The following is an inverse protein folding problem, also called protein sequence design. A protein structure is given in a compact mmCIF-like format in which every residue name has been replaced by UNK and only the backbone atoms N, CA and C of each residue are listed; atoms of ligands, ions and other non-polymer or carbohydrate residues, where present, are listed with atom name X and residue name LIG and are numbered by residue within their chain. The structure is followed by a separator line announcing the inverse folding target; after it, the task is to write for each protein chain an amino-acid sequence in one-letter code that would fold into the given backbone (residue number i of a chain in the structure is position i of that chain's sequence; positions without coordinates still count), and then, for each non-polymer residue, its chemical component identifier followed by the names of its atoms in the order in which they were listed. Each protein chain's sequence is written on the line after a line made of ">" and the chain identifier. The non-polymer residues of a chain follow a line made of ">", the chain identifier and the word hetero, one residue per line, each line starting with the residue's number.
data_IF_607304863870
#
_entry.id   IF_607304863870
#
_cell.length_a   1.000
_cell.length_b   1.000
_cell.length_c   1.000
_cell.angle_alpha   90.00
_cell.angle_beta   90.00
_cell.angle_gamma   90.00
#
_symmetry.space_group_name_H-M   'P 1'
#
loop_
_entity.id
_entity.type
_entity.pdbx_description
1 polymer ?
#
# COMPACT_ATOMS: atom_id res chain seq x y z
N UNK A 1 1.78 -16.04 -2.76
CA UNK A 1 1.13 -17.60 -2.50
C UNK A 1 0.09 -17.59 -3.46
N UNK A 2 -0.51 -17.09 -3.68
CA UNK A 2 -2.19 -16.90 -4.72
C UNK A 2 -1.65 -16.83 -6.08
N UNK A 3 -0.63 -17.14 -6.59
CA UNK A 3 -0.51 -17.43 -8.07
C UNK A 3 -0.78 -18.72 -8.41
N UNK A 4 -0.74 -19.43 -7.61
CA UNK A 4 -2.19 -21.05 -7.93
C UNK A 4 -3.21 -20.93 -7.36
N UNK A 5 -4.50 -20.29 -8.11
CA UNK A 5 -5.96 -20.19 -6.84
C UNK A 5 -6.38 -21.77 -6.50
N UNK A 6 -5.85 -22.99 -7.08
CA UNK A 6 -6.73 -24.01 -6.39
C UNK A 6 -5.48 -24.36 -5.57
N UNK A 7 -4.38 -24.24 -5.87
CA UNK A 7 -3.48 -24.35 -4.23
C UNK A 7 -3.95 -23.45 -3.34
N UNK A 8 -4.05 -22.30 -3.30
CA UNK A 8 -4.50 -21.25 -2.60
C UNK A 8 -5.52 -21.59 -1.90
N UNK A 9 -6.68 -21.97 -2.70
CA UNK A 9 -8.15 -22.45 -2.06
C UNK A 9 -7.94 -23.55 -0.93
N UNK A 10 -7.27 -24.51 -1.28
CA UNK A 10 -7.06 -25.74 -0.64
C UNK A 10 -6.28 -25.62 0.56
N UNK A 11 -4.70 -24.58 0.34
CA UNK A 11 -4.23 -24.14 1.55
C UNK A 11 -5.26 -23.61 2.41
N UNK A 12 -6.34 -22.51 2.02
CA UNK A 12 -7.48 -21.74 2.89
C UNK A 12 -8.27 -23.16 3.70
N UNK A 13 -8.90 -23.88 2.58
CA UNK A 13 -9.62 -24.81 3.38
C UNK A 13 -8.94 -25.71 4.47
N UNK A 14 -8.02 -26.03 4.75
CA UNK A 14 -6.83 -26.56 5.15
C UNK A 14 -6.06 -25.70 6.79
N UNK A 15 -6.32 -24.71 6.23
CA UNK A 15 -6.28 -23.76 7.40
C UNK A 15 -7.68 -23.71 8.37
N UNK A 16 -8.05 -23.49 7.84
CA UNK A 16 -9.89 -23.48 8.58
C UNK A 16 -10.09 -24.98 9.29
N UNK A 17 -9.79 -25.95 8.69
CA UNK A 17 -9.81 -27.20 9.38
C UNK A 17 -8.86 -27.84 10.52
N UNK A 18 -7.88 -26.65 10.68
CA UNK A 18 -7.30 -26.79 11.78
C UNK A 18 -7.90 -26.16 12.83
N UNK A 19 -8.58 -25.19 12.76
CA UNK A 19 -9.77 -24.68 13.68
C UNK A 19 -8.69 -23.75 14.90
N UNK A 20 -7.72 -23.32 13.94
CA UNK A 20 -6.40 -22.38 14.30
C UNK A 20 -7.05 -20.44 15.14
N UNK A 21 -6.77 -20.10 15.85
CA UNK A 21 -7.55 -18.89 16.49
C UNK A 21 -6.42 -17.83 16.10
N UNK A 22 -6.23 -17.48 14.00
CA UNK A 22 -5.21 -16.81 13.52
C UNK A 22 -5.36 -15.28 13.51
N UNK A 23 -4.58 -14.77 13.46
CA UNK A 23 -4.55 -13.26 12.83
C UNK A 23 -3.64 -13.48 11.74
N UNK A 24 -4.09 -13.05 10.67
CA UNK A 24 -3.27 -13.56 9.45
C UNK A 24 -3.01 -11.96 8.97
N UNK A 25 -2.04 -11.38 8.44
CA UNK A 25 -1.71 -10.01 7.31
C UNK A 25 -0.78 -10.58 6.67
N UNK A 26 -0.68 -10.19 5.12
CA UNK A 26 0.17 -9.99 4.06
C UNK A 26 -0.23 -9.27 2.93
N UNK A 27 0.51 -9.28 2.13
CA UNK A 27 0.72 -8.82 0.59
C UNK A 27 -0.09 -9.87 -0.85
N UNK A 28 -0.36 -9.03 -1.29
CA UNK A 28 -0.92 -9.75 -2.22
C UNK A 28 -1.62 -8.92 -3.63
N UNK A 29 -1.69 -9.20 -4.85
CA UNK A 29 -1.45 -8.33 -5.90
C UNK A 29 -3.31 -8.00 -5.64
N UNK A 30 -3.78 -6.91 -6.42
CA UNK A 30 -5.41 -6.56 -6.72
C UNK A 30 -5.92 -7.38 -7.53
N UNK A 31 -5.20 -8.10 -8.88
CA UNK A 31 -5.89 -8.78 -9.67
C UNK A 31 -5.97 -10.31 -8.71
N UNK A 32 -5.12 -10.60 -7.86
CA UNK A 32 -5.76 -12.07 -7.18
C UNK A 32 -6.56 -12.06 -5.94
N UNK A 33 -7.46 -10.68 -5.78
CA UNK A 33 -8.49 -10.28 -5.35
C UNK A 33 -9.78 -10.27 -5.92
N UNK A 34 -9.32 -9.95 -7.76
CA UNK A 34 -10.72 -9.97 -7.97
C UNK A 34 -10.70 -11.55 -8.67
N UNK A 35 -9.79 -12.07 -8.91
CA UNK A 35 -9.82 -13.61 -9.16
C UNK A 35 -9.87 -13.82 -8.15
N UNK A 36 -10.19 -14.07 -6.86
CA UNK A 36 -10.63 -14.95 -5.75
C UNK A 36 -11.77 -14.42 -5.74
N UNK A 37 -12.69 -13.45 -5.67
CA UNK A 37 -13.48 -13.02 -5.86
C UNK A 37 -14.89 -13.82 -4.78
N UNK A 38 -14.77 -15.16 -5.90
CA UNK A 38 -15.27 -16.00 -5.20
C UNK A 38 -15.61 -17.03 -4.08
N UNK A 39 -14.55 -16.90 -3.62
CA UNK A 39 -14.09 -17.56 -2.58
C UNK A 39 -13.05 -16.99 -1.46
N UNK A 40 -13.44 -15.37 -1.59
CA UNK A 40 -12.72 -14.35 -0.16
C UNK A 40 -13.27 -14.19 0.90
N UNK A 41 -14.39 -15.28 1.33
CA UNK A 41 -15.17 -15.77 2.83
C UNK A 41 -13.78 -16.21 3.16
N UNK A 42 -13.14 -17.52 2.21
CA UNK A 42 -12.43 -18.33 2.82
C UNK A 42 -11.21 -17.41 3.20
N UNK A 43 -10.84 -16.33 3.01
CA UNK A 43 -9.72 -15.86 3.68
C UNK A 43 -9.93 -15.07 4.67
N UNK A 44 -11.02 -14.74 4.69
CA UNK A 44 -11.79 -14.35 6.11
C UNK A 44 -11.34 -15.11 7.64
N UNK A 45 -11.94 -16.47 7.15
CA UNK A 45 -12.39 -17.71 7.58
C UNK A 45 -11.25 -18.09 8.11
N UNK A 46 -10.17 -18.14 7.29
CA UNK A 46 -8.87 -18.82 7.51
C UNK A 46 -8.15 -17.56 8.67
N UNK A 47 -8.57 -16.55 9.15
CA UNK A 47 -8.56 -15.66 9.48
C UNK A 47 -7.33 -13.87 8.94
N UNK A 48 -7.61 -14.38 7.82
CA UNK A 48 -6.60 -12.93 7.38
C UNK A 48 -7.82 -11.77 7.44
N UNK A 49 -6.90 -11.15 8.21
CA UNK A 49 -7.59 -9.49 8.88
C UNK A 49 -7.16 -8.39 8.19
N UNK A 50 -6.32 -8.67 7.60
CA UNK A 50 -5.85 -7.03 6.57
C UNK A 50 -4.39 -7.31 5.27
N UNK A 51 -4.51 -6.92 4.31
CA UNK A 51 -3.74 -7.30 3.23
C UNK A 51 -3.21 -5.83 2.60
N UNK A 52 -2.12 -5.82 2.31
CA UNK A 52 -1.34 -4.86 1.89
C UNK A 52 -1.18 -5.10 0.41
N UNK A 53 -1.54 -3.86 -0.24
CA UNK A 53 -2.02 -3.82 -1.96
C UNK A 53 -0.72 -3.02 -2.39
N UNK A 54 -0.27 -3.42 -3.72
CA UNK A 54 0.39 -2.78 -4.24
C UNK A 54 -0.21 -1.77 -5.36
N UNK A 55 -0.43 -0.34 -5.34
CA UNK A 55 -1.14 0.20 -6.01
C UNK A 55 -0.17 1.04 -6.88
N UNK A 56 1.00 1.67 -6.45
CA UNK A 56 2.40 2.26 -6.79
C UNK A 56 1.96 3.23 -7.45
N UNK A 57 1.79 3.99 -8.17
CA UNK A 57 1.81 5.20 -9.11
C UNK A 57 0.26 5.45 -10.24
N UNK A 58 -0.05 6.55 -10.23
CA UNK A 58 -1.42 6.86 -11.12
C UNK A 58 -0.73 6.87 -12.55
N UNK A 59 0.69 7.23 -12.72
CA UNK A 59 0.86 7.49 -14.18
C UNK A 59 0.99 6.06 -14.76
N UNK A 60 0.78 5.90 -15.77
CA UNK A 60 0.19 4.57 -16.94
C UNK A 60 2.04 4.61 -17.23
N UNK A 61 2.69 5.70 -17.39
CA UNK A 61 3.73 5.44 -18.05
C UNK A 61 5.14 5.04 -16.83
N UNK A 62 4.48 5.67 -15.73
CA UNK A 62 5.84 4.94 -14.48
C UNK A 62 5.31 3.74 -14.08
N UNK A 63 4.03 2.93 -14.41
CA UNK A 63 3.80 1.77 -14.03
C UNK A 63 4.03 0.51 -15.06
N UNK A 64 4.31 1.17 -16.43
CA UNK A 64 5.32 0.67 -17.49
C UNK A 64 6.72 0.31 -17.03
N UNK A 65 7.44 1.54 -16.61
CA UNK A 65 8.57 1.44 -16.62
C UNK A 65 9.26 0.78 -15.07
N UNK A 66 8.06 0.57 -14.23
CA UNK A 66 8.54 -0.63 -13.33
C UNK A 66 8.13 -2.27 -13.74
N UNK A 67 7.49 -2.29 -15.08
CA UNK A 67 6.56 -3.78 -15.10
C UNK A 67 5.90 -3.95 -14.27
N UNK A 68 4.71 -3.10 -14.08
CA UNK A 68 3.61 -3.56 -13.48
C UNK A 68 2.50 -3.77 -14.20
N UNK A 69 1.85 -5.01 -14.64
CA UNK A 69 0.71 -5.36 -15.06
C UNK A 69 -0.61 -5.61 -14.26
N UNK A 70 -0.74 -4.41 -14.18
CA UNK A 70 -2.31 -3.88 -12.89
C UNK A 70 -2.80 -3.01 -14.06
N UNK A 71 -4.28 -3.13 -13.47
CA UNK A 71 -5.17 -2.06 -14.07
C UNK A 71 -5.69 -1.37 -13.01
N UNK A 72 -5.55 -0.08 -13.08
CA UNK A 72 -6.29 1.27 -12.14
C UNK A 72 -7.75 0.39 -11.90
N UNK A 73 -8.31 -0.04 -12.61
CA UNK A 73 -10.09 -0.17 -12.23
C UNK A 73 -9.94 -1.57 -11.16
N UNK A 74 -8.90 -2.85 -11.51
CA UNK A 74 -8.77 -3.45 -10.52
C UNK A 74 -8.37 -3.63 -8.96
N UNK A 75 -7.56 -2.32 -8.98
CA UNK A 75 -7.14 -1.49 -7.62
C UNK A 75 -8.10 -1.59 -6.66
N UNK A 76 -8.80 -0.68 -7.79
CA UNK A 76 -10.40 -0.18 -6.84
C UNK A 76 -11.70 -1.56 -6.24
N UNK A 77 -11.48 -2.12 -7.31
CA UNK A 77 -12.53 -3.56 -6.60
C UNK A 77 -12.06 -4.02 -6.11
N UNK A 78 -10.56 -4.60 -6.06
CA UNK A 78 -10.07 -5.34 -5.21
C UNK A 78 -9.91 -4.28 -3.71
N UNK A 79 -9.90 -3.39 -3.62
CA UNK A 79 -10.19 -2.90 -2.31
C UNK A 79 -11.79 -3.21 -1.62
N UNK A 80 -12.62 -2.55 -2.61
CA UNK A 80 -14.23 -3.01 -2.67
C UNK A 80 -14.39 -4.15 -1.98
N UNK A 81 -13.81 -5.36 -2.38
CA UNK A 81 -14.33 -7.00 -2.46
C UNK A 81 -13.60 -6.92 -1.21
N UNK A 82 -12.30 -6.81 -0.50
CA UNK A 82 -11.85 -7.04 0.68
C UNK A 82 -12.77 -6.10 1.75
N UNK A 83 -13.25 -4.83 1.30
CA UNK A 83 -14.11 -4.25 2.25
C UNK A 83 -15.62 -5.32 2.42
N UNK A 84 -16.40 -5.83 1.53
CA UNK A 84 -17.50 -6.54 1.43
C UNK A 84 -16.99 -7.70 2.73
N UNK A 85 -15.66 -8.26 2.32
CA UNK A 85 -15.46 -9.57 3.37
C UNK A 85 -15.07 -9.26 4.63
N UNK A 86 -14.90 -7.97 4.98
CA UNK A 86 -14.70 -7.56 6.39
C UNK A 86 -13.03 -7.78 6.03
N UNK A 87 -12.23 -7.74 5.13
CA UNK A 87 -10.67 -7.17 5.53
C UNK A 87 -10.38 -6.06 5.27
N UNK A 88 -8.88 -5.85 6.20
CA UNK A 88 -8.51 -4.75 6.24
C UNK A 88 -7.56 -4.44 4.46
N UNK A 89 -7.72 -3.39 3.95
CA UNK A 89 -7.22 -2.63 2.86
C UNK A 89 -6.10 -2.09 3.38
N UNK A 90 -5.11 -2.18 3.02
CA UNK A 90 -3.58 -0.88 3.07
C UNK A 90 -2.77 -0.81 1.75
N UNK A 91 -3.05 0.19 0.98
CA UNK A 91 -2.81 0.79 -0.25
C UNK A 91 -1.23 0.75 0.17
N UNK A 92 0.03 0.26 -0.50
CA UNK A 92 1.25 0.64 -0.66
C UNK A 92 1.32 2.06 -2.05
N UNK A 93 1.79 2.82 -2.12
CA UNK A 93 1.88 4.18 -3.17
C UNK A 93 3.58 4.46 -3.38
N UNK A 94 3.81 4.40 -4.14
CA UNK A 94 5.14 4.80 -4.59
C UNK A 94 5.32 6.46 -5.31
N UNK A 95 6.24 7.11 -4.29
CA UNK A 95 6.62 8.32 -4.91
C UNK A 95 8.25 8.46 -4.90
N UNK A 96 8.36 9.79 -5.49
CA UNK A 96 10.14 9.38 -5.32
C UNK A 96 10.77 9.79 -6.63
N UNK A 97 9.73 9.10 -7.75
CA UNK A 97 10.30 9.29 -9.32
C UNK A 97 11.23 10.73 -9.69
N UNK A 98 12.41 10.42 -10.65
CA UNK A 98 12.71 11.75 -11.14
C UNK A 98 12.72 13.12 -11.99
N UNK A 99 11.26 12.98 -12.25
CA UNK A 99 10.69 13.43 -13.04
C UNK A 99 8.90 13.88 -12.16
N UNK A 100 8.91 13.49 -11.35
CA UNK A 100 8.03 14.18 -10.28
C UNK A 100 7.55 15.25 -9.84
N UNK A 101 6.75 16.14 -9.66
CA UNK A 101 6.21 17.77 -9.90
C UNK A 101 5.08 17.50 -8.64
N UNK A 102 5.00 18.02 -8.08
CA UNK A 102 3.60 18.75 -6.94
C UNK A 102 2.24 18.88 -7.49
N UNK A 103 2.15 18.79 -8.89
CA UNK A 103 1.10 18.23 -9.60
C UNK A 103 0.74 16.48 -8.94
N UNK A 104 1.63 16.07 -9.50
CA UNK A 104 1.52 14.32 -9.60
C UNK A 104 1.10 14.38 -8.34
N UNK A 105 1.61 14.97 -6.79
CA UNK A 105 1.53 14.15 -5.53
C UNK A 105 -0.50 14.93 -5.74
N UNK A 106 -0.59 15.52 -6.12
CA UNK A 106 -2.35 15.95 -6.12
C UNK A 106 -3.09 14.84 -6.94
N UNK A 107 -2.73 14.33 -8.06
CA UNK A 107 -3.09 13.16 -9.04
C UNK A 107 -3.44 12.04 -8.28
N UNK A 108 -2.32 11.56 -7.38
CA UNK A 108 -2.10 10.56 -6.57
C UNK A 108 -3.08 10.97 -5.38
N UNK A 109 -3.24 11.95 -4.95
CA UNK A 109 -4.04 11.91 -3.54
C UNK A 109 -5.31 11.83 -4.33
N UNK A 110 -5.84 12.02 -5.12
CA UNK A 110 -7.30 11.82 -5.68
C UNK A 110 -7.28 10.78 -6.23
N UNK A 111 -6.33 9.84 -7.09
CA UNK A 111 -6.69 8.75 -7.04
C UNK A 111 -7.13 7.71 -5.71
N UNK A 112 -5.88 7.65 -4.85
CA UNK A 112 -6.03 6.53 -3.55
C UNK A 112 -7.60 7.73 -2.90
N UNK A 113 -7.63 8.13 -2.40
CA UNK A 113 -9.03 9.08 -2.13
C UNK A 113 -10.66 8.22 -3.21
N UNK A 114 -10.20 8.49 -4.41
CA UNK A 114 -11.19 7.47 -5.10
C UNK A 114 -11.26 5.80 -4.73
N UNK A 115 -9.99 5.22 -4.74
CA UNK A 115 -10.22 3.90 -3.86
C UNK A 115 -10.61 3.90 -2.59
N UNK A 116 -10.13 4.74 -2.01
CA UNK A 116 -10.91 4.71 -0.55
C UNK A 116 -10.50 3.71 -0.07
N UNK A 117 -8.78 2.84 0.35
CA UNK A 117 -8.80 2.35 1.16
C UNK A 117 -8.68 2.70 2.48
N UNK A 118 -8.58 1.28 3.72
CA UNK A 118 -8.88 1.49 4.99
C UNK A 118 -7.47 2.16 6.03
N UNK A 119 -6.74 2.05 5.14
CA UNK A 119 -4.68 2.47 5.25
C UNK A 119 -4.79 2.71 4.15
N UNK A 120 -3.67 3.66 4.06
CA UNK A 120 -2.20 3.88 3.23
C UNK A 120 -0.53 3.86 3.87
N UNK A 121 0.37 3.82 3.26
CA UNK A 121 1.38 3.72 2.95
C UNK A 121 2.06 4.31 1.97
N UNK A 122 2.94 5.35 1.96
CA UNK A 122 3.15 6.13 0.77
C UNK A 122 4.89 5.78 1.07
N UNK A 123 5.38 5.14 -0.14
CA UNK A 123 7.34 4.33 0.05
C UNK A 123 7.47 5.80 -0.95
N UNK A 124 8.89 5.50 -0.90
CA UNK A 124 9.96 6.23 -1.53
C UNK A 124 10.71 4.95 -2.59
N UNK A 125 10.53 5.49 -3.84
CA UNK A 125 11.25 4.64 -5.05
C UNK A 125 12.47 4.25 -4.45
N UNK A 126 12.99 3.14 -4.59
CA UNK A 126 14.70 2.24 -3.79
C UNK A 126 15.09 1.37 -4.85
N UNK A 127 15.67 2.22 -5.77
CA UNK A 127 17.32 1.35 -6.82
C UNK A 127 17.76 0.74 -6.27
N UNK A 128 17.21 -0.59 -5.77
CA UNK A 128 17.98 -1.69 -5.43
C UNK A 128 19.34 -2.30 -6.12
N UNK A 129 20.44 -2.51 -6.12
CA UNK A 129 21.24 -3.05 -7.33
C UNK A 129 20.90 -4.16 -7.80
N UNK A 130 19.91 -4.81 -7.21
CA UNK A 130 19.76 -5.96 -7.56
C UNK A 130 18.22 -5.97 -8.99
N UNK A 131 17.86 -4.84 -8.54
CA UNK A 131 16.49 -4.45 -9.65
C UNK A 131 16.89 -3.95 -10.81
N UNK A 132 16.26 -4.32 -12.13
CA UNK A 132 16.11 -3.74 -13.26
C UNK A 132 16.14 -2.38 -13.23
N UNK A 133 14.94 -1.82 -12.56
CA UNK A 133 15.50 -0.10 -11.97
C UNK A 133 16.53 0.48 -12.08
N UNK A 134 17.27 0.02 -11.14
CA UNK A 134 18.74 0.61 -10.84
C UNK A 134 19.51 0.84 -12.62
N UNK A 135 19.98 -0.45 -12.96
CA UNK A 135 20.45 0.47 -14.51
C UNK A 135 19.54 1.50 -15.26
N UNK A 136 18.68 1.68 -14.93
CA UNK A 136 17.61 2.67 -15.80
C UNK A 136 18.06 4.24 -14.98
N UNK A 137 18.70 4.33 -13.47
CA UNK A 137 18.72 5.67 -13.27
C UNK A 137 19.84 5.50 -12.29
N UNK A 138 20.42 4.39 -12.80
CA UNK A 138 22.57 4.57 -12.55
C UNK A 138 23.09 5.77 -12.14
N UNK A 139 22.96 6.71 -13.54
CA UNK A 139 23.38 8.26 -13.84
C UNK A 139 22.38 9.05 -13.17
N UNK A 140 21.49 8.74 -12.02
CA UNK A 140 20.71 9.67 -11.19
C UNK A 140 21.47 10.70 -10.39
N UNK A 141 21.37 11.26 -9.76
CA UNK A 141 22.13 12.02 -8.68
C UNK A 141 21.28 11.02 -7.70
N UNK A 142 21.95 10.38 -6.57
CA UNK A 142 21.28 9.68 -5.35
C UNK A 142 21.95 10.77 -4.02
N UNK A 143 20.90 11.07 -3.66
CA UNK A 143 20.86 12.34 -2.06
C UNK A 143 21.08 11.53 -1.23
N UNK A 144 20.48 10.12 -0.62
CA UNK A 144 21.07 9.35 0.01
C UNK A 144 21.90 8.28 -0.40
N UNK A 145 23.62 8.08 0.27
CA UNK A 145 24.58 7.65 -0.09
C UNK A 145 24.31 6.11 0.95
N UNK A 146 23.94 6.41 1.95
CA UNK A 146 23.96 5.65 2.96
C UNK A 146 23.23 3.87 2.71
N UNK A 147 23.17 3.11 2.12
CA UNK A 147 22.77 1.94 1.29
C UNK A 147 21.64 1.55 2.62
N UNK A 148 21.98 1.29 3.82
CA UNK A 148 21.83 0.65 5.18
C UNK A 148 20.00 1.60 5.31
N UNK A 149 19.99 2.52 4.69
CA UNK A 149 18.56 3.23 5.01
C UNK A 149 17.70 3.45 3.18
N UNK A 150 18.25 2.37 2.74
CA UNK A 150 17.55 2.17 1.39
C UNK A 150 16.49 1.17 1.72
N UNK A 151 15.46 2.11 2.62
CA UNK A 151 14.65 0.48 3.39
C UNK A 151 12.72 1.72 2.90
N UNK A 152 12.68 2.27 2.14
CA UNK A 152 11.25 2.95 1.15
C UNK A 152 11.10 3.75 1.84
N UNK A 153 11.44 4.36 3.14
CA UNK A 153 11.04 5.47 3.99
C UNK A 153 12.18 6.80 3.62
N UNK A 154 13.17 6.20 3.07
CA UNK A 154 13.82 7.89 2.96
C UNK A 154 14.20 7.93 1.07
N UNK A 155 14.25 9.22 1.02
CA UNK A 155 14.14 9.42 -0.78
C UNK A 155 15.34 8.82 -1.04
N UNK A 156 15.54 8.09 -2.15
CA UNK A 156 17.23 8.28 -2.42
C UNK A 156 17.66 8.78 -3.92
N UNK A 157 16.87 8.88 -4.68
CA UNK A 157 16.86 9.81 -5.97
C UNK A 157 16.76 11.29 -6.00
N UNK A 158 17.44 11.77 -6.46
CA UNK A 158 16.97 13.22 -6.59
C UNK A 158 15.75 13.74 -7.86
N UNK A 159 15.14 14.17 -7.55
CA UNK A 159 13.97 14.47 -7.95
C UNK A 159 14.23 15.81 -8.78
N UNK A 160 13.86 16.00 -10.04
CA UNK A 160 14.50 17.53 -11.30
C UNK A 160 13.70 18.46 -10.45
N UNK A 161 12.17 18.30 -10.23
CA UNK A 161 11.67 19.76 -9.97
C UNK A 161 11.13 19.86 -8.34
N UNK A 162 11.92 18.96 -7.32
CA UNK A 162 11.61 19.54 -6.25
C UNK A 162 12.67 18.77 -5.56
N UNK A 163 13.51 19.84 -4.30
CA UNK A 163 14.19 19.25 -3.50
C UNK A 163 13.53 18.16 -1.87
N UNK A 164 14.38 17.54 -1.77
CA UNK A 164 13.72 16.38 -0.94
C UNK A 164 12.75 16.76 0.24
N UNK A 165 12.96 18.16 0.71
CA UNK A 165 11.77 18.34 1.85
C UNK A 165 10.78 18.67 1.64
N UNK A 166 10.47 19.16 0.44
CA UNK A 166 8.89 19.24 -0.58
C UNK A 166 8.74 18.30 -0.60
N UNK A 167 9.16 16.94 -1.06
CA UNK A 167 8.47 15.40 -1.13
C UNK A 167 8.21 14.92 0.13
N UNK A 168 9.04 15.29 0.37
CA UNK A 168 8.88 14.89 2.42
C UNK A 168 7.42 15.28 2.61
N UNK A 169 7.03 17.14 2.16
CA UNK A 169 6.27 17.79 3.04
C UNK A 169 4.78 17.13 1.83
N UNK A 170 4.91 17.05 1.26
CA UNK A 170 3.93 16.24 0.17
C UNK A 170 3.65 15.34 0.48
N UNK A 171 4.06 14.18 0.64
CA UNK A 171 4.24 12.89 1.32
C UNK A 171 3.59 12.74 2.91
N UNK A 172 3.76 13.73 3.58
CA UNK A 172 3.39 13.98 4.77
C UNK A 172 1.40 13.89 4.65
N UNK A 173 1.27 14.93 3.69
CA UNK A 173 0.01 16.18 3.64
C UNK A 173 -0.83 15.12 3.06
N UNK A 174 -0.16 13.85 2.16
CA UNK A 174 -1.07 12.70 1.25
C UNK A 174 -1.60 11.96 2.59
N UNK A 175 -0.45 11.74 3.68
CA UNK A 175 -0.97 10.81 4.54
C UNK A 175 -1.78 11.13 5.60
N UNK A 176 -1.68 12.51 5.59
CA UNK A 176 -2.82 12.86 6.71
C UNK A 176 -4.11 13.20 6.52
N UNK A 177 -4.45 13.55 4.91
CA UNK A 177 -5.34 13.63 4.13
C UNK A 177 -6.15 12.24 4.04
N UNK A 178 -5.47 11.26 3.54
CA UNK A 178 -6.04 9.87 3.63
C UNK A 178 -6.04 9.52 5.53
N UNK A 179 -5.83 9.54 6.06
CA UNK A 179 -5.59 9.12 7.53
C UNK A 179 -7.18 10.02 8.28
N UNK A 180 -7.15 11.41 8.18
CA UNK A 180 -8.10 12.35 8.34
C UNK A 180 -9.41 12.30 7.71
N UNK A 181 -9.77 11.74 6.69
CA UNK A 181 -10.57 11.85 5.97
C UNK A 181 -11.73 11.16 6.59
N UNK A 182 -13.63 12.35 6.84
CA UNK A 182 -14.39 11.94 7.44
C UNK A 182 -14.71 10.14 7.23
N UNK A 183 -14.61 9.42 6.01
CA UNK A 183 -14.92 7.95 5.76
C UNK A 183 -14.21 7.17 6.70
N UNK A 184 -12.60 7.55 6.49
CA UNK A 184 -11.67 6.98 7.44
C UNK A 184 -12.10 7.00 8.99
N UNK A 185 -12.37 8.49 9.47
CA UNK A 185 -12.59 9.18 10.91
C UNK A 185 -13.86 7.80 10.99
N UNK A 186 -14.59 7.64 10.46
CA UNK A 186 -16.13 7.16 10.69
C UNK A 186 -15.86 5.57 10.81
N UNK A 187 -14.73 5.11 10.33
CA UNK A 187 -14.32 3.62 10.32
C UNK A 187 -13.64 3.51 11.54
N UNK A 188 -12.70 4.52 11.84
CA UNK A 188 -11.86 4.28 13.28
C UNK A 188 -12.57 4.20 14.33
N UNK A 189 -13.85 5.01 14.83
CA UNK A 189 -14.73 5.10 15.78
C UNK A 189 -15.79 4.61 15.49
N UNK A 190 -16.65 4.23 14.44
CA UNK A 190 -17.98 3.74 14.56
C UNK A 190 -18.31 2.73 14.11
N UNK A 191 -16.83 2.03 13.42
CA UNK A 191 -17.46 0.78 12.33
C UNK A 191 -17.98 -0.16 13.26
N UNK A 192 -19.08 -0.69 12.49
CA UNK A 192 -20.08 -1.85 13.29
C UNK A 192 -19.60 -3.14 14.32
N UNK A 193 -18.65 -3.61 13.13
CA UNK A 193 -17.97 -4.77 13.63
C UNK A 193 -16.42 -4.28 14.87
N UNK A 194 -16.76 -4.58 16.18
CA UNK A 194 -16.03 -4.03 17.01
C UNK A 194 -14.45 -4.38 17.37
N UNK A 195 -13.87 -5.73 16.49
CA UNK A 195 -12.98 -6.46 16.48
C UNK A 195 -12.52 -5.70 15.27
N UNK A 196 -12.83 -5.63 14.20
CA UNK A 196 -12.33 -4.58 12.93
C UNK A 196 -12.22 -2.67 13.31
N UNK A 197 -12.91 -2.28 14.52
CA UNK A 197 -12.79 -1.37 14.71
C UNK A 197 -11.27 -1.70 15.62
N UNK A 198 -11.27 -2.29 16.69
CA UNK A 198 -9.90 -2.56 17.60
C UNK A 198 -8.99 -2.62 16.51
N UNK A 199 -8.48 -3.76 15.48
CA UNK A 199 -7.70 -3.59 14.43
C UNK A 199 -7.33 -2.12 13.92
N UNK A 200 -8.20 -1.78 13.66
CA UNK A 200 -7.75 -0.17 12.38
C UNK A 200 -7.34 0.40 13.51
N UNK A 201 -8.11 0.52 15.21
CA UNK A 201 -7.28 1.56 15.94
C UNK A 201 -5.63 1.53 16.39
N UNK A 202 -5.48 -0.31 16.56
CA UNK A 202 -4.21 -0.48 16.76
C UNK A 202 -3.29 -0.30 15.72
N UNK A 203 -3.51 -0.57 14.22
CA UNK A 203 -2.45 -0.33 12.91
C UNK A 203 -2.22 1.05 12.94
N UNK A 204 -3.54 1.72 13.31
CA UNK A 204 -3.32 3.32 12.98
C UNK A 204 -2.57 3.88 14.63
N UNK A 205 -2.60 3.43 15.78
CA UNK A 205 -1.62 3.70 16.76
C UNK A 205 0.20 3.55 16.13
N UNK A 206 -0.07 2.20 15.99
CA UNK A 206 1.52 2.10 15.05
C UNK A 206 1.95 3.42 13.80
N UNK A 207 1.04 3.30 12.94
CA UNK A 207 1.19 3.75 11.90
C UNK A 207 1.86 5.46 12.44
N UNK A 208 1.01 5.80 13.53
CA UNK A 208 1.45 6.94 14.19
C UNK A 208 2.50 7.29 14.83
N UNK A 209 3.05 6.25 15.18
CA UNK A 209 4.74 6.37 16.02
C UNK A 209 5.32 6.42 14.95
N UNK A 210 5.52 5.28 13.68
CA UNK A 210 6.26 5.37 12.60
C UNK A 210 6.17 6.65 11.94
N UNK A 211 5.41 7.28 11.47
CA UNK A 211 4.86 8.22 10.86
C UNK A 211 5.58 9.56 12.23
N UNK A 212 5.83 9.68 12.79
CA UNK A 212 6.90 10.42 14.16
C UNK A 212 8.01 10.70 14.14
N UNK A 213 8.14 9.03 14.00
CA UNK A 213 10.04 9.16 14.01
C UNK A 213 10.61 8.84 12.45
N UNK A 214 9.50 8.69 11.28
CA UNK A 214 10.04 9.27 10.14
C UNK A 214 10.42 10.57 10.19
N UNK A 215 10.09 12.08 10.86
CA UNK A 215 9.90 13.42 10.81
C UNK A 215 11.67 13.71 11.60
N UNK A 216 11.81 12.83 12.49
CA UNK A 216 13.18 12.89 13.05
C UNK A 216 14.86 12.41 12.47
N UNK A 217 14.39 11.88 11.20
CA UNK A 217 15.51 11.28 10.64
C UNK A 217 15.93 12.45 9.64
#
# INVERSE_FOLDING_TARGET
>A
PASNPKAWREFLEALIAKKLKLILVGSIRADNIVRDADFLHLYKEAGFERFLLGIENYNEVVLEKIRKAGTISKDKEAIQLLRKHNILSMATYVVGFGEEKIRDFYFSLKQLLSYDPDQVQILYVTPHKWTPYYEEVKDQEIVLTDQRKWDYKHQVLKTKFMPPWIVIICVKLMEIAMQTRPVALKRLFFHKDARLRSAMRWYTGIGKRVWFWELYQ
#
